data_IF_641738082164
#
_entry.id   IF_641738082164
#
_cell.length_a   1.000
_cell.length_b   1.000
_cell.length_c   1.000
_cell.angle_alpha   90.00
_cell.angle_beta   90.00
_cell.angle_gamma   90.00
#
_symmetry.space_group_name_H-M   'P 1'
#
loop_
_entity.id
_entity.type
_entity.pdbx_description
1 polymer ?
#
# COMPACT_ATOMS: atom_id res chain seq x y z
N UNK A 1 -37.87 -49.45 24.33
CA UNK A 1 -37.44 -47.97 24.53
C UNK A 1 -36.64 -47.59 23.42
N UNK A 2 -36.90 -46.28 22.99
CA UNK A 2 -35.78 -45.49 21.21
C UNK A 2 -35.34 -44.61 22.54
N UNK A 3 -34.11 -44.33 22.67
CA UNK A 3 -33.43 -43.44 23.69
C UNK A 3 -33.20 -41.89 22.15
N UNK A 4 -33.55 -41.05 22.11
CA UNK A 4 -32.77 -39.95 20.82
C UNK A 4 -32.45 -39.06 21.38
N UNK A 5 -31.29 -38.98 20.83
CA UNK A 5 -29.97 -37.54 20.46
C UNK A 5 -30.20 -36.54 21.48
N UNK A 6 -28.84 -36.24 21.99
CA UNK A 6 -28.58 -34.77 21.54
C UNK A 6 -26.53 -34.65 21.25
N UNK A 7 -26.83 -34.81 19.60
CA UNK A 7 -25.71 -34.55 18.82
C UNK A 7 -24.41 -33.21 19.63
N UNK A 8 -23.43 -32.68 19.91
CA UNK A 8 -22.96 -31.51 19.68
C UNK A 8 -22.83 -31.47 18.48
N UNK A 9 -22.70 -30.12 18.22
CA UNK A 9 -23.05 -29.50 16.65
C UNK A 9 -21.79 -29.06 16.49
N UNK A 10 -21.14 -29.82 15.66
CA UNK A 10 -19.63 -29.13 15.44
C UNK A 10 -19.21 -27.77 14.89
N UNK A 11 -18.61 -26.58 15.98
CA UNK A 11 -17.73 -25.91 14.94
C UNK A 11 -18.83 -24.55 14.45
N UNK A 12 -18.97 -23.50 15.61
CA UNK A 12 -19.34 -22.27 15.63
C UNK A 12 -17.91 -21.76 15.61
N UNK A 13 -17.18 -21.65 14.28
CA UNK A 13 -15.90 -20.67 14.04
C UNK A 13 -16.18 -19.18 14.84
N UNK A 14 -15.68 -18.83 15.98
CA UNK A 14 -15.47 -17.58 16.75
C UNK A 14 -15.37 -16.63 15.62
N UNK A 15 -16.23 -16.11 15.76
CA UNK A 15 -16.22 -14.86 14.52
C UNK A 15 -14.67 -14.23 14.92
N UNK A 16 -13.11 -14.43 14.31
CA UNK A 16 -12.44 -13.72 14.16
C UNK A 16 -12.49 -12.37 14.21
N UNK A 17 -12.11 -11.71 15.92
CA UNK A 17 -12.36 -9.96 15.59
C UNK A 17 -10.98 -9.64 15.08
N UNK A 18 -10.21 -10.30 14.35
CA UNK A 18 -8.75 -10.03 13.27
C UNK A 18 -9.12 -9.20 12.40
N UNK A 19 -8.13 -7.95 12.41
CA UNK A 19 -8.28 -7.34 11.07
C UNK A 19 -7.75 -8.26 10.00
N UNK A 20 -8.40 -8.23 8.74
CA UNK A 20 -7.71 -8.48 7.31
C UNK A 20 -7.08 -7.13 6.59
N UNK A 21 -5.70 -7.96 6.28
CA UNK A 21 -5.09 -7.00 5.75
C UNK A 21 -4.46 -7.61 4.50
N UNK A 22 -5.17 -6.63 3.35
CA UNK A 22 -4.89 -6.82 1.91
C UNK A 22 -3.72 -5.94 1.74
N UNK A 23 -2.48 -6.93 0.41
CA UNK A 23 -1.43 -5.86 0.10
C UNK A 23 -1.55 -6.29 -1.43
N UNK A 24 -1.73 -4.40 -1.97
CA UNK A 24 -1.93 -4.48 -3.23
C UNK A 24 -1.14 -3.71 -4.23
N UNK A 25 0.17 -4.41 -4.83
CA UNK A 25 1.07 -4.31 -5.52
C UNK A 25 0.64 -3.61 -7.24
N UNK A 26 1.52 -3.21 -7.71
CA UNK A 26 1.63 -3.04 -8.88
C UNK A 26 2.85 -2.06 -9.28
N UNK A 27 3.03 -2.19 -10.92
CA UNK A 27 4.45 -1.18 -11.40
C UNK A 27 3.41 0.21 -11.40
N UNK A 28 4.25 1.35 -11.64
CA UNK A 28 3.57 2.67 -11.26
C UNK A 28 2.49 3.14 -12.39
N UNK A 29 1.57 3.93 -12.30
CA UNK A 29 0.70 4.12 -13.64
C UNK A 29 -0.39 2.62 -13.81
N UNK A 30 -0.25 1.73 -12.95
CA UNK A 30 -1.26 0.51 -13.17
C UNK A 30 -2.18 0.32 -12.84
N UNK A 31 -2.69 1.43 -11.93
CA UNK A 31 -3.86 2.12 -11.71
C UNK A 31 -4.60 1.22 -10.53
N UNK A 32 -3.51 0.95 -9.36
CA UNK A 32 -4.01 0.09 -7.97
C UNK A 32 -4.59 0.83 -7.14
N UNK A 33 -4.02 2.56 -6.86
CA UNK A 33 -4.80 3.25 -6.17
C UNK A 33 -6.82 3.42 -6.19
N UNK A 34 -6.63 3.20 -7.82
CA UNK A 34 -8.32 3.37 -8.29
C UNK A 34 -8.82 2.40 -7.92
N UNK A 35 -8.31 1.06 -8.25
CA UNK A 35 -9.09 -0.26 -7.78
C UNK A 35 -9.04 -0.53 -6.13
N UNK A 36 -7.75 -0.45 -5.59
CA UNK A 36 -7.92 -0.33 -3.95
C UNK A 36 -9.09 0.46 -3.63
N UNK A 37 -9.43 1.46 -4.27
CA UNK A 37 -10.87 2.58 -3.72
C UNK A 37 -12.08 1.75 -4.29
N UNK A 38 -12.13 1.45 -5.43
CA UNK A 38 -12.89 0.15 -5.74
C UNK A 38 -13.19 -0.85 -5.17
N UNK A 39 -12.12 -1.66 -4.68
CA UNK A 39 -12.54 -2.73 -3.50
C UNK A 39 -13.30 -2.64 -2.27
N UNK A 40 -12.62 -1.23 -1.77
CA UNK A 40 -13.22 -1.13 -0.95
C UNK A 40 -14.50 -0.36 -1.02
N UNK A 41 -15.22 0.83 -1.95
CA UNK A 41 -16.19 0.69 -1.78
C UNK A 41 -17.08 0.02 -2.10
N UNK A 42 -16.65 -1.46 -3.07
CA UNK A 42 -17.65 -2.49 -3.32
C UNK A 42 -18.13 -3.22 -2.03
N UNK A 43 -16.98 -3.48 -1.28
CA UNK A 43 -16.69 -4.50 0.30
C UNK A 43 -17.90 -3.89 1.18
N UNK A 44 -17.70 -2.05 1.19
CA UNK A 44 -18.97 -1.38 2.27
C UNK A 44 -19.95 -1.43 1.54
N UNK A 45 -20.23 -1.38 0.30
CA UNK A 45 -21.46 -1.47 -0.39
C UNK A 45 -22.16 -2.62 -0.27
N UNK A 46 -21.46 -3.96 0.00
CA UNK A 46 -22.23 -5.67 0.31
C UNK A 46 -22.66 -5.79 1.72
N UNK A 47 -21.42 -4.85 2.77
CA UNK A 47 -21.65 -4.98 3.81
C UNK A 47 -22.91 -3.70 4.57
N UNK A 48 -22.89 -2.79 3.88
CA UNK A 48 -24.10 -1.62 4.16
C UNK A 48 -23.25 -1.07 5.31
N UNK A 49 -22.17 -0.66 5.53
CA UNK A 49 -21.27 -0.21 6.31
C UNK A 49 -19.82 -0.19 6.16
N UNK A 50 -19.18 0.76 6.67
CA UNK A 50 -17.54 0.94 6.82
C UNK A 50 -16.90 0.59 6.87
N UNK A 51 -16.79 -1.00 6.44
CA UNK A 51 -15.74 -1.74 7.22
C UNK A 51 -14.39 -2.26 6.64
N UNK A 52 -14.19 -1.83 5.24
CA UNK A 52 -13.44 -1.49 4.68
C UNK A 52 -12.32 -0.07 4.27
N UNK A 53 -11.15 0.19 4.08
CA UNK A 53 -10.42 1.06 3.90
C UNK A 53 -9.44 0.81 3.13
N UNK A 54 -9.31 1.73 2.17
CA UNK A 54 -7.13 1.64 1.79
C UNK A 54 -6.84 2.81 2.10
N UNK A 55 -5.34 2.21 2.54
CA UNK A 55 -4.35 3.62 2.69
C UNK A 55 -2.60 2.73 1.60
N UNK A 56 -2.54 4.26 1.55
CA UNK A 56 -1.48 4.43 0.46
C UNK A 56 -0.36 3.96 1.15
N UNK A 57 0.69 3.30 0.41
CA UNK A 57 2.54 3.16 0.96
C UNK A 57 2.75 4.70 0.71
N UNK A 58 2.16 5.77 0.41
CA UNK A 58 2.89 7.11 -0.79
C UNK A 58 3.43 7.68 1.31
N UNK A 59 2.09 7.81 2.23
CA UNK A 59 2.59 8.41 3.15
C UNK A 59 4.00 8.15 3.94
N UNK A 60 4.47 7.07 3.39
CA UNK A 60 5.57 6.19 3.93
C UNK A 60 6.99 7.54 3.48
N UNK A 61 6.88 7.73 2.35
CA UNK A 61 7.81 8.89 1.27
C UNK A 61 8.43 9.54 3.10
N UNK A 62 9.97 9.46 2.99
CA UNK A 62 10.94 10.18 3.68
C UNK A 62 10.59 11.87 3.21
N UNK A 63 10.43 12.87 4.27
CA UNK A 63 10.18 14.18 3.66
C UNK A 63 11.54 14.43 3.34
N UNK A 64 11.29 16.05 2.32
CA UNK A 64 12.18 17.09 1.66
C UNK A 64 13.24 16.74 2.66
N UNK A 65 13.09 17.47 3.85
CA UNK A 65 13.90 17.80 4.97
C UNK A 65 14.92 16.44 5.14
N UNK A 66 13.91 15.33 5.38
CA UNK A 66 15.05 14.47 5.68
C UNK A 66 15.44 13.97 4.69
N UNK A 67 15.21 13.62 3.49
CA UNK A 67 16.31 13.79 2.36
C UNK A 67 17.51 14.96 2.05
N UNK A 68 16.76 15.84 2.11
CA UNK A 68 18.04 17.05 2.17
C UNK A 68 19.13 16.85 3.24
N UNK A 69 18.82 16.48 4.24
CA UNK A 69 19.87 15.69 5.24
C UNK A 69 20.63 14.92 5.04
N UNK A 70 20.27 13.94 4.39
CA UNK A 70 21.25 12.65 3.59
C UNK A 70 22.35 13.07 3.28
N UNK A 71 23.64 12.51 3.02
CA UNK A 71 25.10 12.44 2.39
C UNK A 71 25.04 12.95 0.80
N UNK A 72 23.86 12.19 0.17
CA UNK A 72 23.75 12.80 -1.14
C UNK A 72 22.19 13.31 -1.70
N UNK A 73 22.04 15.00 -0.76
CA UNK A 73 20.96 15.24 -0.76
C UNK A 73 20.18 15.33 -2.22
N UNK A 74 21.09 16.10 -3.60
CA UNK A 74 20.92 16.00 -4.52
C UNK A 74 20.00 14.77 -5.38
N UNK A 75 21.38 13.95 -4.50
CA UNK A 75 20.78 12.19 -5.26
C UNK A 75 19.40 11.42 -5.01
N UNK A 76 19.10 12.01 -3.69
CA UNK A 76 17.87 11.98 -2.56
C UNK A 76 16.61 12.60 -2.86
N UNK A 77 16.87 13.46 -3.36
CA UNK A 77 15.46 14.44 -4.07
C UNK A 77 15.40 13.95 -5.90
N UNK A 78 16.54 13.45 -6.46
CA UNK A 78 16.57 12.94 -7.65
C UNK A 78 15.65 11.85 -8.05
N UNK A 79 15.91 11.01 -6.67
CA UNK A 79 15.19 9.80 -6.53
C UNK A 79 14.64 9.39 -5.68
N UNK A 80 13.64 10.42 -5.09
CA UNK A 80 12.64 10.16 -4.83
C UNK A 80 11.44 9.13 -5.03
N UNK A 81 11.03 8.10 -4.39
CA UNK A 81 10.27 7.18 -4.94
C UNK A 81 10.86 6.11 -5.31
N UNK A 82 12.15 5.89 -5.07
CA UNK A 82 12.83 4.51 -4.92
C UNK A 82 12.69 4.28 -3.23
N UNK A 83 13.47 2.72 -3.19
CA UNK A 83 13.27 2.16 -2.06
C UNK A 83 13.42 3.04 -0.42
N UNK A 84 14.54 2.97 -0.97
CA UNK A 84 15.18 3.86 -0.06
C UNK A 84 15.05 4.80 0.47
N UNK A 85 14.28 5.70 -0.41
CA UNK A 85 13.60 7.04 0.08
C UNK A 85 12.22 6.80 0.99
N UNK A 86 11.72 5.77 1.39
CA UNK A 86 10.59 5.80 2.25
C UNK A 86 10.82 5.24 3.47
N UNK A 87 10.41 5.39 4.96
CA UNK A 87 10.88 4.87 5.77
C UNK A 87 9.80 3.16 5.94
N UNK A 88 10.56 2.43 5.28
CA UNK A 88 10.24 1.14 5.35
C UNK A 88 10.23 -0.10 6.28
N UNK A 89 10.91 0.87 7.86
CA UNK A 89 10.60 0.34 9.32
C UNK A 89 8.54 0.97 9.53
N UNK A 90 8.87 2.30 9.45
CA UNK A 90 7.04 2.67 9.61
C UNK A 90 6.66 2.17 9.31
N UNK A 91 6.55 1.81 8.09
CA UNK A 91 5.35 0.86 6.86
C UNK A 91 5.17 -0.42 7.72
N UNK A 92 6.72 -1.18 8.11
CA UNK A 92 6.17 -2.64 8.54
C UNK A 92 5.49 -2.47 9.89
N UNK A 93 6.18 -1.74 10.79
CA UNK A 93 5.46 -1.16 12.13
C UNK A 93 3.94 -0.83 12.00
N UNK A 94 3.35 -0.33 11.04
CA UNK A 94 1.84 -0.27 11.11
C UNK A 94 1.65 -1.56 10.19
N UNK A 95 1.74 -1.98 9.27
CA UNK A 95 1.01 -3.47 9.15
C UNK A 95 0.99 -4.56 9.93
N UNK A 96 2.47 -4.60 11.05
CA UNK A 96 1.89 -5.00 12.14
C UNK A 96 0.94 -4.65 13.51
N UNK A 97 1.19 -3.47 13.73
CA UNK A 97 0.30 -2.44 14.66
C UNK A 97 -1.21 -3.02 14.28
N UNK A 98 -1.50 -3.40 13.04
CA UNK A 98 -2.72 -3.42 12.08
C UNK A 98 -3.24 -5.31 12.30
N UNK A 99 -2.53 -5.96 12.61
CA UNK A 99 -2.48 -7.32 13.00
C UNK A 99 -3.02 -7.58 13.99
N UNK A 100 -1.93 -7.14 15.12
CA UNK A 100 -1.61 -7.00 16.21
C UNK A 100 -2.87 -6.73 17.30
N UNK A 101 -3.11 -5.24 17.01
CA UNK A 101 -4.12 -4.77 17.92
C UNK A 101 -5.76 -4.08 16.85
N UNK A 102 -5.98 -5.48 16.28
CA UNK A 102 -7.26 -5.08 15.81
C UNK A 102 -8.53 -4.11 16.24
N UNK A 103 -8.57 -3.94 17.44
CA UNK A 103 -9.34 -3.15 18.69
C UNK A 103 -9.27 -1.53 18.63
N UNK A 104 -8.27 -1.59 18.10
CA UNK A 104 -7.24 -0.42 18.62
C UNK A 104 -7.40 0.48 17.50
N UNK A 105 -7.97 2.05 17.52
CA UNK A 105 -7.13 2.95 16.32
C UNK A 105 -6.01 2.61 15.85
N UNK A 106 -5.50 2.66 14.91
CA UNK A 106 -4.46 2.90 14.35
C UNK A 106 -3.86 4.11 13.55
N UNK A 107 -3.09 4.87 13.63
CA UNK A 107 -2.87 6.17 13.00
C UNK A 107 -1.89 5.98 12.22
N UNK A 108 -2.10 6.34 10.52
CA UNK A 108 -1.26 6.02 9.43
C UNK A 108 -0.65 7.24 8.98
N UNK A 109 0.13 7.53 8.41
CA UNK A 109 0.38 8.57 7.51
C UNK A 109 -0.20 8.46 6.35
N UNK A 110 -0.71 10.34 5.57
CA UNK A 110 -1.16 10.39 4.20
C UNK A 110 -0.15 10.94 3.77
N UNK A 111 0.07 11.09 1.97
CA UNK A 111 0.88 12.12 1.49
C UNK A 111 -0.06 13.16 0.78
N UNK A 112 0.54 14.17 1.01
CA UNK A 112 0.00 15.89 0.78
C UNK A 112 0.61 15.82 -0.91
N UNK A 113 0.06 15.46 -2.10
CA UNK A 113 0.24 16.01 -2.83
C UNK A 113 0.59 17.37 -3.55
N UNK A 114 0.21 18.10 -2.79
CA UNK A 114 0.18 19.46 -3.04
C UNK A 114 1.16 20.15 -2.74
N UNK A 115 1.89 19.51 -1.25
CA UNK A 115 2.94 19.89 -0.64
C UNK A 115 4.09 19.31 -1.43
N UNK A 116 3.81 18.06 -1.50
CA UNK A 116 4.47 17.07 -1.33
C UNK A 116 5.21 16.36 -0.88
N UNK A 117 4.61 16.35 0.53
CA UNK A 117 5.27 15.42 1.84
C UNK A 117 3.88 14.85 2.56
N UNK A 118 4.80 13.84 2.86
CA UNK A 118 4.34 13.09 4.34
C UNK A 118 3.22 14.17 5.24
N UNK A 119 1.90 12.96 5.82
CA UNK A 119 1.42 14.12 7.29
C UNK A 119 1.28 13.05 8.00
N UNK A 120 1.78 12.81 8.61
CA UNK A 120 1.93 11.86 9.71
C UNK A 120 0.72 12.03 11.13
N UNK A 121 0.26 10.91 11.20
CA UNK A 121 -1.34 10.67 11.95
C UNK A 121 -1.99 11.00 11.28
N UNK A 122 -2.65 11.39 10.18
CA UNK A 122 -3.93 11.74 9.17
C UNK A 122 -4.67 10.82 8.92
N UNK A 123 -4.55 9.06 8.93
CA UNK A 123 -5.48 8.40 8.60
C UNK A 123 -5.68 7.72 9.80
N UNK A 124 -6.84 8.25 10.25
CA UNK A 124 -7.56 6.90 11.81
C UNK A 124 -8.13 5.49 10.82
N UNK A 125 -7.41 4.65 10.98
CA UNK A 125 -7.93 3.08 10.94
C UNK A 125 -8.27 2.62 12.23
N UNK A 126 -9.75 2.99 12.39
CA UNK A 126 -10.68 2.48 13.68
C UNK A 126 -10.87 1.16 14.30
N UNK A 127 -11.33 0.36 15.15
CA UNK A 127 -11.98 -1.01 14.91
C UNK A 127 -13.13 -1.30 14.14
N UNK A 128 -13.51 -0.35 13.26
CA UNK A 128 -14.73 -0.77 12.48
C UNK A 128 -14.11 -1.24 11.35
N UNK A 129 -12.81 -0.98 10.88
CA UNK A 129 -12.00 -1.17 9.63
C UNK A 129 -11.71 -2.83 9.86
N UNK A 130 -12.76 -3.29 9.50
CA UNK A 130 -11.79 -4.57 9.52
C UNK A 130 -11.50 -4.82 8.45
N UNK A 131 -11.20 -5.14 7.28
CA UNK A 131 -10.83 -4.86 5.65
C UNK A 131 -9.68 -3.28 5.92
N UNK A 132 -8.37 -3.69 5.22
CA UNK A 132 -7.80 -2.80 4.95
C UNK A 132 -6.84 -3.25 4.00
N UNK A 133 -7.00 -2.11 2.59
CA UNK A 133 -6.16 -2.68 1.55
C UNK A 133 -5.15 -1.76 1.55
N UNK A 134 -3.76 -2.26 1.42
CA UNK A 134 -2.12 -1.50 1.44
C UNK A 134 -1.98 -1.41 0.33
N UNK A 135 -2.23 -0.02 -0.46
CA UNK A 135 -1.56 0.05 -1.65
C UNK A 135 -0.17 1.10 -2.21
N UNK A 136 0.55 0.05 -2.69
CA UNK A 136 1.96 0.49 -2.77
C UNK A 136 3.12 -0.05 -4.36
N UNK A 137 3.90 0.30 -4.30
CA UNK A 137 5.05 -0.42 -4.92
C UNK A 137 5.64 -0.93 -4.53
N UNK A 138 5.95 -1.23 -3.00
CA UNK A 138 6.82 -2.13 -2.35
C UNK A 138 6.33 -3.23 -1.43
N UNK A 139 4.68 -3.25 -1.71
CA UNK A 139 4.01 -3.93 -0.90
C UNK A 139 4.37 -5.60 -1.77
N UNK A 140 5.02 -5.68 -1.95
CA UNK A 140 5.39 -6.89 -2.39
C UNK A 140 7.14 -7.31 -2.77
N UNK A 141 7.77 -6.40 -2.81
CA UNK A 141 9.23 -6.32 -2.22
C UNK A 141 9.81 -7.32 -1.43
N UNK A 142 10.67 -8.08 -2.00
CA UNK A 142 11.24 -9.37 -1.27
C UNK A 142 12.89 -8.70 -0.98
N UNK A 143 12.90 -8.10 0.01
CA UNK A 143 14.07 -7.19 0.51
C UNK A 143 13.67 -6.62 1.87
N UNK A 144 14.64 -7.19 2.96
CA UNK A 144 14.58 -5.82 4.24
C UNK A 144 14.33 -4.48 4.00
N UNK A 145 13.99 -4.20 4.80
CA UNK A 145 12.90 -4.69 5.89
C UNK A 145 11.52 -4.66 5.54
N UNK A 146 11.04 -4.34 3.62
CA UNK A 146 9.76 -4.21 3.27
C UNK A 146 9.32 -6.13 3.73
N UNK A 147 10.37 -6.51 3.28
CA UNK A 147 9.40 -8.90 3.24
C UNK A 147 9.39 -8.83 5.03
N UNK A 148 9.49 -7.80 5.61
CA UNK A 148 8.27 -8.27 7.46
C UNK A 148 7.22 -8.22 7.27
N UNK A 149 6.69 -7.30 6.71
CA UNK A 149 5.50 -6.59 6.39
C UNK A 149 4.66 -8.26 5.83
N UNK A 150 4.95 -9.02 4.98
CA UNK A 150 4.73 -9.82 4.21
C UNK A 150 3.86 -10.59 5.11
N UNK A 151 4.61 -10.95 6.74
CA UNK A 151 4.09 -11.91 7.48
C UNK A 151 2.64 -11.81 8.26
N UNK A 152 2.28 -10.45 7.96
CA UNK A 152 1.68 -9.82 8.90
C UNK A 152 0.27 -9.64 7.32
N UNK A 153 0.60 -9.72 6.30
CA UNK A 153 -0.78 -9.63 5.12
C UNK A 153 -1.46 -10.85 5.11
N UNK A 154 -2.77 -11.00 4.96
CA UNK A 154 -3.76 -12.13 4.93
C UNK A 154 -3.80 -12.65 3.46
N UNK A 155 -3.79 -11.54 2.23
CA UNK A 155 -4.04 -11.29 1.54
C UNK A 155 -2.71 -10.89 0.32
N UNK A 156 -2.30 -11.21 -0.61
CA UNK A 156 -1.10 -10.19 -1.68
C UNK A 156 -1.91 -10.44 -2.98
N UNK A 157 -1.87 -9.13 -3.55
CA UNK A 157 -2.76 -8.97 -4.85
C UNK A 157 -1.81 -7.57 -5.72
N UNK A 158 -1.80 -8.76 -6.95
CA UNK A 158 -0.45 -7.91 -8.16
C UNK A 158 -1.56 -7.31 -8.85
N UNK A 159 -1.84 -5.97 -9.49
CA UNK A 159 -2.31 -5.05 -10.57
C UNK A 159 -1.62 -5.48 -11.68
N UNK A 160 -2.43 -6.44 -12.58
CA UNK A 160 -0.94 -6.79 -13.89
C UNK A 160 -1.63 -5.99 -14.89
N UNK A 161 -1.37 -4.69 -15.29
CA UNK A 161 -1.56 -3.57 -16.35
C UNK A 161 -1.61 -4.83 -17.24
N UNK A 162 -2.40 -4.22 -18.55
CA UNK A 162 -2.64 -5.43 -19.68
C UNK A 162 -1.36 -4.39 -21.01
N UNK A 163 -1.03 -3.54 -20.84
CA UNK A 163 0.20 -2.78 -21.17
C UNK A 163 1.35 -1.80 -20.51
N UNK A 164 2.84 -1.86 -20.55
CA UNK A 164 3.04 -1.75 -19.64
C UNK A 164 3.76 0.17 -20.22
N UNK A 165 3.71 0.26 -21.44
CA UNK A 165 3.48 1.54 -22.61
C UNK A 165 2.22 2.47 -21.58
N UNK A 166 1.13 2.02 -21.83
CA UNK A 166 0.31 2.20 -21.04
C UNK A 166 0.56 3.06 -20.15
N UNK A 167 1.30 1.90 -19.21
CA UNK A 167 1.45 2.15 -17.55
C UNK A 167 2.50 3.79 -17.57
N UNK A 168 3.56 3.25 -18.37
CA UNK A 168 4.35 4.62 -18.66
C UNK A 168 3.86 5.75 -19.14
N UNK A 169 2.98 5.82 -20.10
CA UNK A 169 2.83 7.01 -20.49
C UNK A 169 2.11 7.79 -19.59
N UNK A 170 1.32 6.65 -18.56
CA UNK A 170 0.28 7.35 -17.68
C UNK A 170 1.10 7.79 -16.52
N UNK A 171 2.17 7.52 -16.38
CA UNK A 171 3.78 8.05 -15.48
C UNK A 171 3.93 8.80 -16.10
N UNK A 172 3.94 9.18 -17.19
CA UNK A 172 4.92 10.56 -17.84
C UNK A 172 3.96 11.64 -17.88
N UNK A 173 2.35 11.35 -18.35
CA UNK A 173 1.45 12.42 -18.03
C UNK A 173 0.97 12.62 -16.52
N UNK A 174 1.27 11.76 -15.20
CA UNK A 174 1.11 12.19 -14.02
C UNK A 174 2.53 13.47 -13.34
N UNK A 175 3.44 12.77 -14.10
CA UNK A 175 4.78 13.85 -13.75
C UNK A 175 4.84 15.27 -14.41
N UNK A 176 3.98 15.51 -15.39
CA UNK A 176 3.89 16.49 -15.64
C UNK A 176 3.14 17.82 -15.34
N UNK A 177 2.02 16.62 -15.25
CA UNK A 177 0.55 17.64 -14.53
C UNK A 177 0.66 17.72 -13.08
N UNK A 178 1.54 16.89 -12.40
CA UNK A 178 2.27 17.25 -11.00
C UNK A 178 2.92 18.09 -10.64
N UNK A 179 3.69 18.79 -11.64
CA UNK A 179 4.73 19.78 -11.88
C UNK A 179 5.84 18.97 -11.47
N UNK A 180 6.26 17.67 -11.39
CA UNK A 180 7.30 17.16 -11.03
C UNK A 180 8.38 17.47 -12.04
N UNK A 181 7.68 17.63 -13.55
CA UNK A 181 8.77 17.73 -14.76
C UNK A 181 7.79 19.05 -15.72
N UNK A 182 8.67 19.88 -16.08
CA UNK A 182 8.32 20.71 -17.64
C UNK A 182 7.67 20.35 -18.55
N UNK A 183 7.74 19.13 -18.79
CA UNK A 183 7.72 19.18 -20.40
C UNK A 183 7.74 16.96 -20.07
N UNK A 184 7.40 16.06 -21.33
CA UNK A 184 7.72 15.36 -21.27
C UNK A 184 9.27 14.41 -21.63
N UNK A 185 9.81 15.22 -22.19
CA UNK A 185 10.88 14.62 -21.93
C UNK A 185 12.07 14.78 -20.85
N UNK A 186 11.60 15.87 -19.46
CA UNK A 186 11.94 15.68 -18.08
C UNK A 186 10.91 14.67 -17.76
N UNK A 187 9.93 14.62 -17.81
CA UNK A 187 9.21 13.48 -17.43
C UNK A 187 10.25 12.14 -17.70
N UNK A 188 10.31 11.93 -19.28
CA UNK A 188 11.05 10.34 -19.03
C UNK A 188 12.39 10.58 -18.62
N UNK A 189 12.94 11.36 -18.64
CA UNK A 189 14.54 11.38 -17.99
C UNK A 189 14.50 11.22 -16.28
N UNK A 190 13.40 11.93 -16.04
CA UNK A 190 13.56 11.59 -14.38
C UNK A 190 12.94 10.11 -13.77
N UNK A 191 11.68 9.36 -14.82
CA UNK A 191 11.24 8.14 -14.62
C UNK A 191 12.62 7.24 -14.91
N UNK A 192 13.58 6.96 -16.16
CA UNK A 192 14.65 6.43 -16.49
C UNK A 192 15.44 6.54 -15.19
N UNK A 193 15.93 7.62 -14.43
CA UNK A 193 16.92 7.93 -13.47
C UNK A 193 15.98 6.85 -12.07
N UNK A 194 14.78 6.56 -12.02
CA UNK A 194 13.89 6.07 -10.90
C UNK A 194 13.56 4.52 -11.11
N UNK A 195 14.16 4.19 -12.74
CA UNK A 195 13.15 2.60 -13.36
C UNK A 195 13.50 1.42 -12.22
N UNK A 196 14.72 1.25 -12.25
CA UNK A 196 15.46 0.04 -11.41
C UNK A 196 14.79 -1.01 -10.40
N UNK A 197 13.75 -0.44 -9.44
CA UNK A 197 12.85 -1.05 -8.39
C UNK A 197 11.86 -0.78 -9.08
N UNK A 198 11.08 0.07 -9.76
CA UNK A 198 9.54 0.36 -10.25
C UNK A 198 8.98 -1.24 -11.27
N UNK A 199 9.85 -1.96 -11.74
CA UNK A 199 9.40 -3.23 -12.33
C UNK A 199 9.09 -4.17 -11.48
N UNK A 200 8.10 -5.19 -12.55
CA UNK A 200 7.42 -6.14 -11.42
C UNK A 200 8.61 -7.13 -10.64
N UNK A 201 8.71 -7.61 -9.60
CA UNK A 201 9.73 -8.46 -8.83
C UNK A 201 9.56 -9.55 -9.44
N UNK A 202 10.84 -9.92 -9.34
CA UNK A 202 11.25 -11.25 -10.51
C UNK A 202 10.73 -12.82 -9.52
N UNK A 203 10.33 -12.19 -8.37
CA UNK A 203 8.93 -13.62 -7.86
C UNK A 203 8.34 -12.92 -6.80
N UNK A 204 7.17 -12.78 -7.29
CA UNK A 204 5.90 -12.65 -6.72
C UNK A 204 5.38 -14.03 -5.83
N UNK A 205 5.43 -14.05 -4.26
CA UNK A 205 4.88 -14.58 -3.58
C UNK A 205 3.51 -14.92 -3.77
N UNK A 206 2.93 -16.29 -3.78
CA UNK A 206 1.52 -16.48 -4.13
C UNK A 206 1.51 -17.36 -2.79
N UNK A 207 0.45 -16.80 -1.61
CA UNK A 207 0.58 -17.26 -0.26
C UNK A 207 -0.52 -18.57 -0.78
#
# INVERSE_FOLDING_TARGET
MANRQSGSVPGQQEATTARFVVALGGVPGSGKSYLSERIVDAVNAICGTDVAMAVSMDGFHLTKQQLLAMDNPKLAMLRRGAPWTFDACAFVDLVKQLREHPDSTVLAPSFDHAVGDPKQNDIAIEPRHRIVVIEGLYAHVNEMPWLQAHQYFDESWWVCAADEQVCYERLISRHVAAGLAADRTQAVQRISANDAYQRRPSKIIYN
#
